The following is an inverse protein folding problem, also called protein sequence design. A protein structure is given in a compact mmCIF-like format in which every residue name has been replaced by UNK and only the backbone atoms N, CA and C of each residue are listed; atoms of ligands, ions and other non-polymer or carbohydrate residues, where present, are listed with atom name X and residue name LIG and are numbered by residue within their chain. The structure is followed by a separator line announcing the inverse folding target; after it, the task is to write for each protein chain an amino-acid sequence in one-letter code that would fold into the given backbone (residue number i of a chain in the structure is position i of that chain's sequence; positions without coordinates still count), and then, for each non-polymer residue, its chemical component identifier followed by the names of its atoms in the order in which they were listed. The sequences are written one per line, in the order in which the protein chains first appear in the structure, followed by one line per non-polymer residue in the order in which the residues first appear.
data_IF_811875374803
#
_entry.id   IF_811875374803
#
_cell.length_a   1.000
_cell.length_b   1.000
_cell.length_c   1.000
_cell.angle_alpha   90.00
_cell.angle_beta   90.00
_cell.angle_gamma   90.00
#
_symmetry.space_group_name_H-M   'P 1'
#
loop_
_entity.id
_entity.type
_entity.pdbx_description
1 polymer ?
#
# COMPACT_ATOMS: atom_id res chain seq x y z
N UNK A 1 -36.80 -30.78 7.14
CA UNK A 1 -35.48 -29.80 7.20
C UNK A 1 -35.33 -28.15 7.41
N UNK A 2 -35.50 -27.73 8.19
CA UNK A 2 -35.75 -26.35 8.04
C UNK A 2 -34.37 -25.92 7.82
N UNK A 3 -34.98 -24.67 6.24
CA UNK A 3 -33.77 -24.26 5.51
C UNK A 3 -33.28 -22.78 6.55
N UNK A 4 -33.62 -22.56 7.65
CA UNK A 4 -33.46 -22.10 8.66
C UNK A 4 -32.31 -22.36 9.09
N UNK A 5 -32.45 -23.22 9.97
CA UNK A 5 -31.56 -24.60 10.69
C UNK A 5 -30.19 -24.37 9.65
N UNK A 6 -30.29 -25.00 8.95
CA UNK A 6 -29.25 -25.26 7.07
C UNK A 6 -28.72 -23.54 7.62
N UNK A 7 -29.39 -22.49 6.99
CA UNK A 7 -28.49 -21.29 7.01
C UNK A 7 -27.95 -20.83 7.96
N UNK A 8 -28.46 -21.21 9.44
CA UNK A 8 -27.52 -21.25 10.51
C UNK A 8 -26.26 -21.67 10.80
N UNK A 9 -26.61 -22.80 10.13
CA UNK A 9 -25.33 -24.13 10.22
C UNK A 9 -24.34 -23.44 9.48
N UNK A 10 -24.61 -22.85 8.28
CA UNK A 10 -23.11 -22.30 7.47
C UNK A 10 -22.84 -21.38 8.11
N UNK A 11 -23.76 -20.14 8.09
CA UNK A 11 -23.17 -18.87 8.92
C UNK A 11 -22.22 -19.09 10.53
N UNK A 12 -22.59 -20.45 11.03
CA UNK A 12 -21.67 -20.70 11.69
C UNK A 12 -20.36 -21.90 11.97
N UNK A 13 -20.21 -22.40 10.79
CA UNK A 13 -19.24 -22.90 9.99
C UNK A 13 -18.19 -21.72 9.66
N UNK A 14 -18.83 -21.00 8.55
CA UNK A 14 -18.23 -19.66 8.28
C UNK A 14 -17.15 -18.81 9.18
N UNK A 15 -18.54 -18.36 10.46
CA UNK A 15 -17.85 -17.70 11.58
C UNK A 15 -16.83 -18.50 12.13
N UNK A 16 -16.92 -19.61 12.50
CA UNK A 16 -15.81 -20.33 12.98
C UNK A 16 -14.32 -20.64 12.30
N UNK A 17 -14.84 -20.78 10.62
CA UNK A 17 -13.71 -20.92 9.69
C UNK A 17 -12.86 -18.96 9.82
N UNK A 18 -13.72 -17.73 9.81
CA UNK A 18 -13.14 -16.74 10.08
C UNK A 18 -12.25 -16.45 11.41
N UNK A 19 -12.84 -16.97 12.37
CA UNK A 19 -11.94 -16.73 13.86
C UNK A 19 -10.50 -17.68 13.30
N UNK A 20 -10.71 -18.83 13.10
CA UNK A 20 -9.69 -19.53 12.97
C UNK A 20 -8.48 -18.90 11.95
N UNK A 21 -8.50 -18.16 10.70
CA UNK A 21 -8.36 -17.70 9.77
C UNK A 21 -7.38 -16.09 10.68
N UNK A 22 -8.22 -15.31 11.44
CA UNK A 22 -7.82 -14.52 11.69
C UNK A 22 -6.80 -14.73 12.73
N UNK A 23 -6.70 -15.93 13.86
CA UNK A 23 -5.79 -16.24 14.87
C UNK A 23 -4.30 -16.82 14.14
N UNK A 24 -4.67 -17.42 13.39
CA UNK A 24 -3.59 -17.50 12.35
C UNK A 24 -2.79 -16.03 11.44
N UNK A 25 -3.46 -15.61 10.93
CA UNK A 25 -2.74 -14.18 10.57
C UNK A 25 -2.02 -13.04 12.06
N UNK A 26 -2.49 -13.52 13.05
CA UNK A 26 -2.36 -12.76 14.34
C UNK A 26 -1.27 -13.49 14.84
N UNK A 27 -1.20 -15.07 14.22
CA UNK A 27 0.37 -15.27 14.82
C UNK A 27 1.30 -15.53 14.39
N UNK A 28 0.61 -15.40 13.03
CA UNK A 28 2.04 -14.80 11.72
C UNK A 28 2.82 -13.56 12.14
N UNK A 29 1.96 -12.24 12.18
CA UNK A 29 1.73 -10.49 12.64
C UNK A 29 3.52 -11.05 13.76
N UNK A 30 2.70 -11.54 14.76
CA UNK A 30 3.84 -11.96 15.91
C UNK A 30 4.85 -12.65 15.57
N UNK A 31 4.94 -13.76 15.23
CA UNK A 31 6.45 -14.46 14.56
C UNK A 31 7.04 -13.12 13.73
N UNK A 32 6.54 -13.03 12.69
CA UNK A 32 7.03 -11.61 12.39
C UNK A 32 7.95 -10.56 13.03
N UNK A 33 7.11 -9.89 13.64
CA UNK A 33 7.65 -8.76 14.51
C UNK A 33 8.44 -9.32 15.46
N UNK A 34 8.49 -10.96 16.12
CA UNK A 34 9.67 -11.22 17.22
C UNK A 34 10.72 -11.54 16.03
N UNK A 35 10.87 -11.95 15.18
CA UNK A 35 12.13 -12.07 14.40
C UNK A 35 12.29 -10.68 13.63
N UNK A 36 11.60 -9.83 13.42
CA UNK A 36 12.18 -8.38 12.90
C UNK A 36 12.53 -8.08 13.84
N UNK A 37 12.43 -7.56 15.21
CA UNK A 37 13.01 -7.31 16.23
C UNK A 37 14.23 -7.88 16.83
N UNK A 38 14.54 -9.70 16.75
CA UNK A 38 15.36 -10.13 16.79
C UNK A 38 16.44 -9.77 15.69
N UNK A 39 16.23 -9.49 14.62
CA UNK A 39 17.28 -9.14 13.80
C UNK A 39 17.78 -7.49 13.86
N UNK A 40 17.05 -7.10 14.54
CA UNK A 40 17.56 -5.38 14.60
C UNK A 40 18.42 -5.48 15.61
N UNK A 41 19.04 -6.38 16.89
CA UNK A 41 19.39 -6.47 17.43
C UNK A 41 20.53 -7.60 16.77
N UNK A 42 20.53 -7.99 15.37
CA UNK A 42 22.20 -9.15 15.03
C UNK A 42 22.40 -8.35 13.76
N UNK A 43 22.46 -6.98 13.86
CA UNK A 43 22.59 -6.80 11.52
C UNK A 43 23.46 -7.48 10.71
N UNK A 44 24.66 -8.10 11.58
CA UNK A 44 25.26 -9.09 10.57
C UNK A 44 24.07 -10.10 9.88
N UNK A 45 23.33 -10.40 10.16
CA UNK A 45 21.75 -11.66 9.38
C UNK A 45 21.16 -10.49 8.20
N UNK A 46 21.46 -9.05 8.44
CA UNK A 46 20.86 -8.59 6.97
C UNK A 46 21.32 -8.76 5.65
N UNK A 47 19.87 -9.29 4.91
CA UNK A 47 20.07 -9.56 3.54
C UNK A 47 20.36 -8.49 3.13
N UNK A 48 20.56 -7.35 2.77
CA UNK A 48 20.36 -6.17 1.45
C UNK A 48 20.47 -6.41 0.50
N UNK A 49 21.44 -7.24 -0.07
CA UNK A 49 21.09 -7.93 -1.57
C UNK A 49 19.87 -8.20 -2.20
N UNK A 50 19.11 -9.19 -1.28
CA UNK A 50 18.01 -9.59 -1.57
C UNK A 50 16.64 -8.26 -1.25
N UNK A 51 16.66 -7.87 -0.01
CA UNK A 51 15.84 -6.23 -0.06
C UNK A 51 16.09 -5.42 -1.19
N UNK A 52 16.91 -5.31 -1.61
CA UNK A 52 17.24 -4.13 -3.07
C UNK A 52 16.81 -4.79 -3.85
N UNK A 53 17.11 -6.10 -4.48
CA UNK A 53 16.28 -6.74 -5.29
C UNK A 53 14.62 -6.58 -5.28
N UNK A 54 14.33 -6.97 -4.14
CA UNK A 54 12.76 -6.57 -3.84
C UNK A 54 12.27 -4.97 -4.22
N UNK A 55 12.93 -4.35 -3.51
CA UNK A 55 13.25 -2.99 -3.67
C UNK A 55 12.57 -2.52 -4.89
N UNK A 56 14.09 -2.82 -5.71
CA UNK A 56 13.71 -2.76 -6.85
C UNK A 56 12.25 -3.42 -8.52
N UNK A 57 11.70 -4.69 -7.31
CA UNK A 57 10.68 -4.93 -8.40
C UNK A 57 9.57 -4.52 -7.80
N UNK A 58 9.47 -4.25 -6.90
CA UNK A 58 8.30 -3.82 -5.96
C UNK A 58 7.90 -2.27 -6.27
N UNK A 59 9.24 -1.26 -5.58
CA UNK A 59 9.20 -0.45 -5.87
C UNK A 59 9.57 0.47 -7.29
N UNK A 60 10.48 0.40 -8.18
CA UNK A 60 10.77 0.78 -9.24
C UNK A 60 9.95 0.48 -10.10
N UNK A 61 9.35 -0.87 -10.44
CA UNK A 61 8.74 -1.67 -11.25
C UNK A 61 7.19 -0.78 -11.30
N UNK A 62 6.74 -0.24 -10.10
CA UNK A 62 5.65 0.37 -9.72
C UNK A 62 5.42 1.58 -9.74
N UNK A 63 6.10 2.40 -9.86
CA UNK A 63 6.37 3.70 -10.30
C UNK A 63 5.47 4.26 -11.49
N UNK A 64 5.60 4.05 -12.84
CA UNK A 64 4.68 4.41 -14.28
C UNK A 64 3.38 4.04 -13.35
N UNK A 65 2.88 2.92 -12.68
CA UNK A 65 1.57 2.28 -13.01
C UNK A 65 1.03 3.44 -11.69
N UNK A 66 1.63 3.90 -10.64
CA UNK A 66 1.35 4.11 -9.76
C UNK A 66 0.96 5.76 -10.05
N UNK A 67 2.23 6.02 -10.91
CA UNK A 67 2.13 7.76 -11.35
C UNK A 67 1.01 8.50 -12.76
N UNK A 68 0.53 7.14 -13.20
CA UNK A 68 0.00 7.24 -13.77
C UNK A 68 -1.85 7.39 -13.42
N UNK A 69 -2.30 6.48 -12.67
CA UNK A 69 -3.29 6.05 -12.01
C UNK A 69 -3.51 7.54 -10.95
N UNK A 70 -2.76 7.97 -10.28
CA UNK A 70 -3.01 9.00 -9.15
C UNK A 70 -2.66 10.70 -10.15
N UNK A 71 -1.84 10.56 -11.19
CA UNK A 71 -2.43 11.48 -11.92
C UNK A 71 -4.20 11.68 -12.63
N UNK A 72 -4.51 10.27 -12.92
CA UNK A 72 -5.44 10.30 -13.31
C UNK A 72 -6.74 10.58 -12.44
N UNK A 73 -6.93 9.71 -11.35
CA UNK A 73 -7.65 10.12 -10.78
C UNK A 73 -7.18 11.85 -10.02
N UNK A 74 -6.20 12.45 -9.51
CA UNK A 74 -5.84 13.95 -9.05
C UNK A 74 -6.91 14.89 -10.72
N UNK A 75 -6.70 14.52 -11.79
CA UNK A 75 -7.61 15.49 -12.62
C UNK A 75 -9.11 14.94 -12.66
N UNK A 76 -9.27 13.83 -12.18
CA UNK A 76 -10.72 13.63 -12.13
C UNK A 76 -11.18 14.52 -10.79
N UNK A 77 -10.38 14.30 -10.04
CA UNK A 77 -10.70 15.06 -8.26
C UNK A 77 -11.42 16.51 -8.55
N UNK A 78 -10.17 16.77 -9.80
CA UNK A 78 -10.19 18.29 -9.83
C UNK A 78 -11.54 18.54 -10.67
N UNK A 79 -11.46 18.14 -11.84
CA UNK A 79 -12.81 18.13 -12.49
C UNK A 79 -13.90 17.97 -11.38
N UNK A 80 -14.72 17.45 -11.15
CA UNK A 80 -15.19 17.37 -9.90
C UNK A 80 -15.42 18.08 -9.07
N UNK A 81 -14.40 18.18 -8.25
CA UNK A 81 -14.27 19.73 -7.36
C UNK A 81 -14.63 20.62 -7.42
N UNK A 82 -14.11 20.87 -8.92
CA UNK A 82 -14.62 22.62 -10.20
C UNK A 82 -16.16 22.58 -10.31
N UNK A 83 -16.60 21.49 -11.04
CA UNK A 83 -17.77 21.69 -10.96
C UNK A 83 -18.76 21.25 -9.91
N UNK A 84 -18.70 20.67 -8.67
CA UNK A 84 -19.23 21.39 -7.80
C UNK A 84 -19.22 22.53 -6.64
N UNK A 85 -17.82 22.96 -6.83
CA UNK A 85 -17.67 24.28 -6.72
C UNK A 85 -18.23 25.51 -7.39
N UNK A 86 -18.59 25.27 -8.50
CA UNK A 86 -19.07 26.57 -8.93
C UNK A 86 -20.23 27.24 -8.66
N UNK A 87 -21.36 26.01 -8.65
CA UNK A 87 -22.77 26.42 -8.14
C UNK A 87 -22.36 27.14 -6.44
N UNK A 88 -21.78 27.69 -6.04
CA UNK A 88 -21.01 28.04 -4.53
C UNK A 88 -20.45 29.28 -5.12
N UNK A 89 -19.88 29.11 -6.83
CA UNK A 89 -18.93 30.60 -6.71
C UNK A 89 -17.43 30.10 -6.12
N UNK A 90 -17.26 29.22 -5.72
CA UNK A 90 -15.82 28.89 -5.07
C UNK A 90 -15.11 27.90 -5.39
N UNK A 91 -14.62 28.53 -7.12
CA UNK A 91 -13.95 26.96 -7.92
C UNK A 91 -12.21 27.41 -7.08
N UNK A 92 -11.98 28.34 -7.03
CA UNK A 92 -10.38 28.46 -6.60
C UNK A 92 -10.36 27.17 -5.27
N UNK A 93 -11.19 27.44 -4.31
CA UNK A 93 -11.42 26.35 -3.42
C UNK A 93 -10.94 24.48 -4.06
N UNK A 94 -10.97 24.34 -5.56
CA UNK A 94 -10.53 23.05 -6.28
C UNK A 94 -9.03 22.96 -5.59
N UNK A 95 -8.55 23.58 -5.42
CA UNK A 95 -7.06 23.62 -5.44
C UNK A 95 -6.62 23.26 -3.82
N UNK A 96 -7.30 23.40 -2.84
CA UNK A 96 -7.44 22.89 -1.52
C UNK A 96 -8.48 21.69 -1.43
N UNK A 97 -9.13 20.86 -2.29
CA UNK A 97 -9.28 20.04 -2.10
C UNK A 97 -8.91 18.73 -2.69
N UNK A 98 -7.86 19.26 -3.95
CA UNK A 98 -7.14 18.57 -4.10
C UNK A 98 -5.76 17.89 -3.51
N UNK A 99 -5.36 19.18 -3.01
CA UNK A 99 -4.07 18.92 -1.95
C UNK A 99 -4.06 18.24 -0.78
N UNK A 100 -5.57 18.89 -0.09
CA UNK A 100 -5.91 17.94 0.85
C UNK A 100 -6.03 16.48 0.65
N UNK A 101 -6.53 16.31 -0.16
CA UNK A 101 -7.18 14.91 -0.50
C UNK A 101 -6.41 13.95 -0.90
N UNK A 102 -5.08 14.30 -1.42
CA UNK A 102 -4.06 13.41 -2.19
C UNK A 102 -2.74 13.59 -1.05
N UNK A 103 -2.71 14.76 -0.45
CA UNK A 103 -1.69 14.92 0.78
C UNK A 103 -1.84 13.94 2.06
N UNK A 104 -3.08 13.95 2.14
CA UNK A 104 -3.59 13.19 3.91
C UNK A 104 -4.13 11.92 3.33
N UNK A 105 -4.85 11.06 2.65
CA UNK A 105 -5.41 10.36 1.65
C UNK A 105 -4.80 9.65 0.48
N UNK A 106 -5.57 10.48 -0.82
CA UNK A 106 -5.39 9.11 -1.84
C UNK A 106 -3.91 8.78 -2.45
N UNK A 107 -3.26 9.84 -2.26
CA UNK A 107 -1.72 9.24 -2.35
C UNK A 107 -1.32 7.92 -1.88
N UNK A 108 -1.44 7.79 -0.26
CA UNK A 108 -1.11 6.57 0.13
C UNK A 108 -1.98 5.56 -0.05
N UNK A 109 -3.06 5.76 -0.10
CA UNK A 109 -4.18 4.99 0.03
C UNK A 109 -4.07 3.93 -2.13
N UNK A 110 -3.77 4.83 -2.50
CA UNK A 110 -4.44 4.49 -3.94
C UNK A 110 -2.99 3.93 -4.29
N UNK A 111 -1.82 3.79 -3.77
CA UNK A 111 -0.59 3.45 -4.01
C UNK A 111 -0.34 2.06 -2.95
N UNK A 112 -1.26 2.25 -2.21
CA UNK A 112 -1.20 0.72 -1.15
C UNK A 112 -2.04 -0.14 -1.84
N UNK A 113 -3.08 -0.14 -1.91
CA UNK A 113 -4.00 -0.49 -3.02
C UNK A 113 -3.99 -1.19 -3.97
N UNK A 114 -2.85 -0.71 -5.19
CA UNK A 114 -2.30 -0.81 -6.40
C UNK A 114 -1.26 -1.71 -5.77
N UNK A 115 -0.23 -1.96 -4.90
CA UNK A 115 1.03 -3.16 -4.33
C UNK A 115 0.23 -3.80 -3.58
N UNK A 116 -1.09 -4.10 -2.82
CA UNK A 116 -1.67 -5.05 -2.64
C UNK A 116 -2.21 -5.96 -3.86
N UNK A 117 -2.64 -5.53 -4.53
CA UNK A 117 -3.37 -6.56 -6.05
C UNK A 117 -1.55 -7.01 -6.52
N UNK A 118 -0.73 -5.75 -7.10
CA UNK A 118 0.35 -6.95 -8.24
C UNK A 118 1.54 -7.04 -7.36
N UNK A 119 2.09 -6.40 -6.10
CA UNK A 119 3.15 -7.18 -5.32
C UNK A 119 2.41 -8.34 -4.12
N UNK A 120 1.92 -7.79 -3.48
CA UNK A 120 0.92 -8.76 -2.37
C UNK A 120 0.84 -10.17 -3.23
N UNK A 121 -0.07 -9.81 -4.51
CA UNK A 121 0.08 -11.42 -5.27
C UNK A 121 1.23 -12.07 -5.85
N UNK A 122 2.61 -11.61 -6.31
CA UNK A 122 3.35 -11.59 -6.66
C UNK A 122 4.38 -12.47 -5.56
N UNK A 123 4.21 -12.18 -4.55
CA UNK A 123 4.58 -12.92 -3.30
C UNK A 123 4.26 -14.21 -3.00
N UNK A 124 2.50 -13.73 -3.07
CA UNK A 124 1.72 -15.21 -2.71
C UNK A 124 2.38 -16.39 -4.09
N UNK A 125 2.21 -15.89 -5.15
CA UNK A 125 2.65 -16.96 -5.73
C UNK A 125 4.05 -17.39 -5.65
N UNK A 126 5.15 -16.84 -5.69
CA UNK A 126 6.54 -16.78 -5.53
C UNK A 126 6.51 -17.75 -4.32
N UNK A 127 5.75 -17.75 -3.18
CA UNK A 127 6.10 -18.47 -1.67
C UNK A 127 5.48 -19.57 -1.96
N UNK A 128 4.25 -19.65 -2.54
CA UNK A 128 3.42 -20.57 -2.90
C UNK A 128 4.26 -21.96 -3.98
N UNK A 129 4.86 -20.99 -4.70
CA UNK A 129 5.37 -22.14 -5.77
C UNK A 129 6.64 -22.46 -5.16
N UNK A 130 7.43 -22.11 -4.38
CA UNK A 130 8.72 -22.21 -3.56
C UNK A 130 7.63 -23.52 -2.82
N UNK A 131 7.34 -23.22 -2.26
CA UNK A 131 6.42 -24.31 -1.51
C UNK A 131 6.02 -25.52 -2.26
N UNK A 132 5.18 -25.85 -3.23
CA UNK A 132 4.74 -26.46 -3.81
C UNK A 132 5.82 -27.21 -4.31
N UNK A 133 6.85 -26.73 -4.50
CA UNK A 133 8.49 -27.38 -5.36
C UNK A 133 9.38 -28.08 -3.80
N UNK A 134 8.86 -28.16 -2.59
CA UNK A 134 9.56 -28.16 -1.50
C UNK A 134 10.69 -27.65 -1.36
N UNK A 135 10.96 -26.57 -2.26
CA UNK A 135 12.01 -25.67 -1.45
C UNK A 135 12.38 -24.95 -0.08
N UNK A 136 11.44 -24.47 0.43
CA UNK A 136 10.77 -23.96 1.82
C UNK A 136 10.90 -25.42 2.93
N UNK A 137 10.99 -26.54 2.91
CA UNK A 137 11.05 -27.47 3.82
C UNK A 137 12.28 -28.08 3.41
N UNK A 138 13.14 -27.69 2.32
CA UNK A 138 14.25 -27.87 2.08
C UNK A 138 15.16 -26.81 2.90
N UNK A 139 15.13 -25.77 2.87
CA UNK A 139 15.63 -24.69 3.95
C UNK A 139 15.52 -25.16 5.26
N UNK A 140 14.07 -25.98 5.88
CA UNK A 140 13.90 -25.89 7.03
C UNK A 140 15.28 -27.48 7.63
N UNK A 141 15.23 -28.21 6.53
CA UNK A 141 16.11 -29.15 6.91
C UNK A 141 17.94 -29.06 6.85
N UNK A 142 18.39 -27.88 6.38
CA UNK A 142 19.33 -27.01 6.33
C UNK A 142 19.66 -26.33 7.40
N UNK A 143 18.25 -26.25 8.22
CA UNK A 143 18.53 -25.36 9.61
C UNK A 143 18.47 -24.07 9.46
N UNK A 144 17.45 -23.64 8.08
CA UNK A 144 17.60 -21.78 8.01
C UNK A 144 15.80 -22.08 8.55
N UNK A 145 16.05 -20.65 8.71
CA UNK A 145 14.77 -20.16 9.01
C UNK A 145 13.97 -19.29 7.81
N UNK A 146 12.91 -19.80 7.51
CA UNK A 146 12.56 -18.93 5.96
C UNK A 146 11.73 -18.24 6.20
N UNK A 147 11.03 -17.77 7.46
CA UNK A 147 10.46 -16.52 7.87
C UNK A 147 11.85 -15.40 7.77
N UNK A 148 12.83 -15.66 8.07
CA UNK A 148 14.35 -15.09 8.51
C UNK A 148 14.47 -14.69 6.82
N UNK A 149 14.66 -15.53 5.69
CA UNK A 149 15.42 -15.51 4.73
C UNK A 149 14.27 -14.95 3.87
N UNK A 150 12.97 -15.45 3.56
CA UNK A 150 12.12 -15.09 2.64
C UNK A 150 11.21 -14.34 2.82
N UNK A 151 10.65 -14.03 4.12
CA UNK A 151 9.70 -12.98 4.69
C UNK A 151 10.07 -11.58 4.85
N UNK A 152 11.10 -11.21 5.80
CA UNK A 152 11.84 -10.39 6.37
C UNK A 152 12.42 -9.53 5.07
N UNK A 153 13.01 -9.65 3.94
CA UNK A 153 13.58 -8.84 3.15
C UNK A 153 12.32 -8.47 2.17
N UNK A 154 11.31 -9.04 2.18
CA UNK A 154 10.07 -8.44 1.00
C UNK A 154 9.26 -7.71 2.17
N UNK A 155 9.06 -7.95 3.41
CA UNK A 155 8.41 -6.86 4.64
C UNK A 155 9.44 -5.40 4.19
N UNK A 156 10.78 -5.62 4.51
CA UNK A 156 11.58 -4.60 4.64
C UNK A 156 11.42 -3.92 3.43
N UNK A 157 11.95 -4.59 2.51
CA UNK A 157 11.51 -3.80 0.92
C UNK A 157 10.11 -2.69 0.74
N UNK A 158 8.86 -3.83 1.10
CA UNK A 158 7.75 -2.65 1.14
C UNK A 158 7.60 -1.82 1.79
N UNK A 159 8.13 -1.72 3.19
CA UNK A 159 8.47 -0.42 4.50
C UNK A 159 8.84 0.43 3.84
N UNK A 160 10.06 0.05 2.92
CA UNK A 160 10.89 1.24 1.97
C UNK A 160 10.53 2.11 0.65
N UNK A 161 9.22 0.76 -0.07
CA UNK A 161 8.99 1.00 -0.89
C UNK A 161 7.95 1.96 -1.63
N UNK A 162 6.84 1.81 -0.53
CA UNK A 162 5.55 2.33 -0.26
C UNK A 162 5.19 3.58 -0.19
N UNK A 163 6.09 3.83 0.83
CA UNK A 163 6.34 5.62 0.95
C UNK A 163 6.56 6.47 0.11
N UNK A 164 7.96 5.57 -0.51
CA UNK A 164 8.67 6.22 -1.66
C UNK A 164 7.64 6.17 -2.98
N UNK A 165 6.73 5.35 -3.04
CA UNK A 165 5.52 5.47 -4.62
C UNK A 165 3.99 6.37 -3.70
N UNK A 166 4.44 5.95 -2.48
CA UNK A 166 2.66 7.24 -2.10
C UNK A 166 3.33 8.79 -2.32
N UNK A 167 4.65 9.29 -2.48
CA UNK A 167 5.55 10.59 -2.64
C UNK A 167 5.01 10.92 -3.81
N UNK A 168 5.39 9.93 -4.91
CA UNK A 168 5.53 9.81 -6.03
C UNK A 168 3.87 10.13 -6.34
N UNK A 169 2.63 8.78 -6.04
CA UNK A 169 1.43 9.19 -6.35
C UNK A 169 0.99 10.37 -5.64
N UNK A 170 1.07 11.62 -4.85
CA UNK A 170 0.76 13.07 -4.35
C UNK A 170 1.23 13.68 -5.21
N UNK A 171 2.82 13.42 -5.61
CA UNK A 171 3.00 14.62 -6.74
C UNK A 171 2.08 14.26 -7.92
N UNK A 172 2.01 13.26 -8.29
CA UNK A 172 1.34 12.86 -9.68
C UNK A 172 0.14 13.45 -9.53
N UNK A 173 -0.72 13.25 -8.79
CA UNK A 173 -1.68 14.02 -8.10
C UNK A 173 -2.32 15.20 -8.63
N UNK A 174 -1.02 15.75 -7.59
CA UNK A 174 -1.38 17.40 -7.69
C UNK A 174 -0.62 17.56 -9.06
N UNK A 175 0.13 17.00 -10.03
CA UNK A 175 -0.09 17.36 -11.08
C UNK A 175 -0.84 17.28 -12.17
N UNK A 176 -1.87 16.02 -11.62
CA UNK A 176 -2.82 16.06 -12.51
C UNK A 176 -4.10 16.65 -12.41
N UNK A 177 -3.97 17.19 -11.17
CA UNK A 177 -5.19 18.58 -10.19
C UNK A 177 -4.70 19.44 -11.15
N UNK A 178 -3.58 20.20 -10.85
CA UNK A 178 -3.03 21.25 -11.50
C UNK A 178 -3.32 21.61 -13.27
N UNK A 179 -3.26 20.34 -13.96
CA UNK A 179 -3.45 20.61 -15.66
C UNK A 179 -4.62 20.64 -15.34
N UNK A 180 -5.98 20.26 -15.06
CA UNK A 180 -7.17 20.35 -14.75
C UNK A 180 -7.70 21.67 -14.76
N UNK A 181 -7.03 22.20 -13.37
CA UNK A 181 -7.35 23.89 -13.02
C UNK A 181 -7.04 24.28 -14.30
N UNK A 182 -6.11 24.20 -14.86
CA UNK A 182 -5.60 25.18 -15.99
C UNK A 182 -6.68 25.26 -16.90
N UNK A 183 -6.52 24.21 -17.34
CA UNK A 183 -7.35 23.95 -18.89
C UNK A 183 -8.92 24.51 -18.46
N UNK A 184 -9.54 23.81 -17.59
CA UNK A 184 -10.82 24.22 -17.01
C UNK A 184 -11.43 25.26 -16.32
N UNK A 185 -10.38 26.27 -15.16
CA UNK A 185 -10.82 26.92 -14.54
C UNK A 185 -9.98 28.60 -14.80
N UNK A 186 -9.15 28.52 -16.01
CA UNK A 186 -8.14 29.57 -16.37
C UNK A 186 -7.73 30.12 -15.40
N UNK A 187 -7.09 29.00 -14.23
CA UNK A 187 -6.10 29.46 -13.42
C UNK A 187 -4.57 29.05 -13.60
N UNK A 188 -4.06 29.95 -13.42
CA UNK A 188 -2.16 30.14 -13.82
C UNK A 188 -1.61 29.17 -13.07
N UNK A 189 -0.93 27.93 -13.33
CA UNK A 189 0.37 27.43 -12.87
C UNK A 189 0.75 28.05 -11.82
N UNK A 190 1.11 28.91 -11.55
CA UNK A 190 1.83 29.86 -10.76
C UNK A 190 0.71 30.61 -10.03
N UNK A 191 -0.72 30.90 -9.76
CA UNK A 191 -1.45 30.83 -8.62
C UNK A 191 -1.85 28.83 -7.85
N UNK A 192 -2.01 28.57 -8.53
CA UNK A 192 -1.96 26.86 -8.11
C UNK A 192 -0.86 26.73 -7.02
N UNK A 193 0.47 26.90 -7.16
CA UNK A 193 1.31 26.80 -6.62
C UNK A 193 1.18 27.91 -5.43
N UNK A 194 1.18 29.06 -5.70
CA UNK A 194 1.18 30.19 -4.53
C UNK A 194 0.09 29.92 -3.50
N UNK A 195 -1.18 29.22 -4.27
CA UNK A 195 -2.60 28.91 -3.30
C UNK A 195 -2.14 27.52 -2.15
N UNK A 196 -1.25 26.56 -3.13
CA UNK A 196 -0.64 25.40 -2.42
C UNK A 196 0.26 25.81 -1.18
N UNK A 197 0.70 26.57 -1.65
CA UNK A 197 1.77 26.72 -0.64
C UNK A 197 1.82 27.75 0.59
N UNK A 198 0.60 28.73 0.35
CA UNK A 198 -0.03 29.04 1.80
C UNK A 198 -0.94 28.64 2.74
N UNK A 199 -2.24 27.84 1.77
CA UNK A 199 -3.19 26.84 2.27
C UNK A 199 -2.53 25.90 2.97
N UNK A 200 -1.79 24.94 2.47
CA UNK A 200 -1.46 23.62 2.50
C UNK A 200 -0.04 23.10 4.00
N UNK A 201 -0.39 22.75 4.82
CA UNK A 201 0.68 22.44 5.80
C UNK A 201 1.01 21.27 5.55
N UNK A 202 2.60 20.98 5.51
CA UNK A 202 3.67 20.07 5.55
C UNK A 202 3.13 19.26 6.61
N UNK A 203 2.52 19.32 7.74
CA UNK A 203 1.48 18.26 8.32
C UNK A 203 0.56 17.56 7.46
N UNK A 204 -0.31 18.17 6.62
CA UNK A 204 -0.91 17.36 6.11
C UNK A 204 -0.44 16.04 4.87
N UNK A 205 1.14 16.17 4.13
CA UNK A 205 2.01 15.58 4.19
C UNK A 205 2.49 14.48 4.87
N UNK A 206 3.16 15.09 6.03
CA UNK A 206 3.72 14.09 6.90
C UNK A 206 2.63 13.09 8.08
N UNK A 207 1.15 13.43 7.98
CA UNK A 207 0.43 12.34 8.02
C UNK A 207 -0.36 11.49 7.40
N UNK A 208 -0.42 12.34 5.79
CA UNK A 208 -0.38 11.07 5.10
C UNK A 208 0.75 9.94 4.90
N UNK A 209 1.90 9.95 5.17
CA UNK A 209 3.24 9.31 5.02
C UNK A 209 3.07 8.74 6.09
N UNK A 210 2.89 9.10 7.15
CA UNK A 210 2.69 8.34 8.46
C UNK A 210 1.90 6.93 8.83
N UNK A 211 0.86 7.12 7.01
CA UNK A 211 0.47 5.53 7.26
C UNK A 211 0.48 4.63 6.52
N UNK A 212 2.03 5.54 5.50
CA UNK A 212 2.23 4.18 4.70
C UNK A 212 3.02 2.88 5.20
N UNK A 213 3.94 3.22 6.25
CA UNK A 213 4.58 1.91 6.80
C UNK A 213 3.26 0.66 7.53
N UNK A 214 2.54 1.13 8.12
CA UNK A 214 1.51 0.28 8.09
C UNK A 214 0.59 -0.10 7.10
N UNK A 215 0.05 0.31 6.21
CA UNK A 215 0.09 -0.68 5.19
C UNK A 215 0.90 -1.01 4.74
N UNK A 216 2.47 -0.71 4.39
CA UNK A 216 3.38 -1.52 3.66
C UNK A 216 3.48 -2.82 4.22
N UNK A 217 3.58 -3.02 6.13
CA UNK A 217 4.06 -4.16 6.41
C UNK A 217 2.93 -5.17 6.55
N UNK A 218 1.35 -4.33 6.99
CA UNK A 218 0.30 -5.56 6.82
C UNK A 218 -0.13 -5.89 5.06
N UNK A 219 0.48 -5.19 4.10
CA UNK A 219 0.31 -5.53 2.68
C UNK A 219 1.71 -6.99 2.97
N UNK A 220 2.81 -6.58 2.88
CA UNK A 220 3.42 -7.45 2.63
C UNK A 220 3.02 -8.67 3.67
N UNK A 221 2.98 -8.82 5.10
CA UNK A 221 2.68 -9.91 5.78
C UNK A 221 1.75 -10.35 5.20
N UNK A 222 0.74 -10.03 4.79
CA UNK A 222 -0.57 -11.22 4.40
C UNK A 222 0.24 -11.76 3.00
N UNK A 223 0.82 -10.99 1.97
CA UNK A 223 0.93 -11.63 0.98
C UNK A 223 1.73 -12.61 1.46
N UNK A 224 2.49 -12.73 2.04
CA UNK A 224 3.38 -13.56 2.35
C UNK A 224 3.01 -14.91 3.05
N UNK A 225 1.89 -14.47 4.07
CA UNK A 225 1.55 -15.64 4.87
C UNK A 225 0.29 -16.28 3.88
N UNK A 226 -0.54 -16.07 2.94
CA UNK A 226 -1.13 -16.67 2.02
C UNK A 226 -0.16 -17.75 1.20
N UNK A 227 0.87 -16.86 0.64
CA UNK A 227 2.04 -17.53 -0.12
C UNK A 227 2.54 -19.42 0.87
N UNK A 228 2.12 -18.88 1.74
CA UNK A 228 2.59 -20.32 3.25
C UNK A 228 1.38 -21.13 2.82
N UNK A 229 0.41 -21.08 2.79
CA UNK A 229 -0.88 -21.70 3.19
C UNK A 229 -1.07 -22.70 1.42
N UNK A 230 -0.90 -21.92 0.73
CA UNK A 230 -1.23 -22.38 -0.82
C UNK A 230 -0.51 -24.16 -0.66
#
# INVERSE_FOLDING_TARGET
PNRISEALATVGQQMVALGSQQRQLLAFIGLVLATFTSLLFRPRHWRITATVAHIQQSGLNAVPIVALLTFMVGAVVAFLGATVLQDFGATVYTIDLVAFSFLREFGVLLAAILLAGRTASAFTAQLGAMKSNEEIDALKTLGLDPIELLVLPRVMAMLISLPLLAFVGMLSGLVGGAVVATLSLDISVSQFITTLQKDVSVTHFLVGLSKAPVFAFVIAVIGCLEGFKV
#
